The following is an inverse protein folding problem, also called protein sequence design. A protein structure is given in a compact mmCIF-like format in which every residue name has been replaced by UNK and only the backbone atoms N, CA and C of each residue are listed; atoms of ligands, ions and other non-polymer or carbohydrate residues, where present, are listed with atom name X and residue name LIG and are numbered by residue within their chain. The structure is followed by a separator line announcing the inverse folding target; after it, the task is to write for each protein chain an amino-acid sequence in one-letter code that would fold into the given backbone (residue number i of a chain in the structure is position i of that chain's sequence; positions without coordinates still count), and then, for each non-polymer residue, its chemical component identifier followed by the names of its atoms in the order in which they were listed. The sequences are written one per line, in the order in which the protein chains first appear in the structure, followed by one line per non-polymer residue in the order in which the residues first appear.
data_IF_671298374447
#
_entry.id   IF_671298374447
#
_cell.length_a   1.000
_cell.length_b   1.000
_cell.length_c   1.000
_cell.angle_alpha   90.00
_cell.angle_beta   90.00
_cell.angle_gamma   90.00
#
_symmetry.space_group_name_H-M   'P 1'
#
loop_
_entity.id
_entity.type
_entity.pdbx_description
1 polymer ?
#
# COMPACT_ATOMS: atom_id res chain seq x y z
N UNK A 1 28.19 85.15 2.06
CA UNK A 1 28.25 84.20 2.88
C UNK A 1 26.98 83.01 3.21
N UNK A 2 27.06 81.97 2.59
CA UNK A 2 26.18 81.20 2.90
C UNK A 2 26.65 79.99 3.54
N UNK A 3 26.28 78.82 4.48
CA UNK A 3 26.78 78.08 5.39
C UNK A 3 26.80 76.81 5.26
N UNK A 4 28.24 75.92 5.89
CA UNK A 4 28.41 74.79 4.97
C UNK A 4 27.56 74.00 5.72
N UNK A 5 27.08 72.55 4.72
CA UNK A 5 26.01 71.41 5.38
C UNK A 5 26.89 70.28 5.75
N UNK A 6 27.48 70.41 6.91
CA UNK A 6 27.78 69.34 7.50
C UNK A 6 26.73 68.44 7.63
N UNK A 7 26.80 67.10 7.39
CA UNK A 7 25.39 66.38 7.81
C UNK A 7 24.95 65.12 6.83
N UNK A 8 26.14 64.43 6.66
CA UNK A 8 26.06 63.16 6.38
C UNK A 8 27.07 62.48 6.63
N UNK A 9 28.15 62.31 7.33
CA UNK A 9 29.18 61.59 7.83
C UNK A 9 28.83 60.47 9.54
N UNK A 10 28.15 61.70 10.21
CA UNK A 10 27.84 60.72 11.34
C UNK A 10 26.69 59.69 12.16
N UNK A 11 26.02 59.36 11.05
CA UNK A 11 25.03 58.23 11.10
C UNK A 11 25.85 57.19 10.60
N UNK A 12 26.65 56.68 10.77
CA UNK A 12 27.14 55.46 10.72
C UNK A 12 28.69 54.79 11.70
N UNK A 13 27.99 55.83 12.86
CA UNK A 13 29.20 55.22 14.02
C UNK A 13 29.05 54.29 14.61
N UNK A 14 28.94 53.24 14.60
CA UNK A 14 28.76 51.91 15.12
C UNK A 14 30.00 51.91 16.22
N UNK A 15 29.45 51.57 17.42
CA UNK A 15 29.96 51.50 18.96
C UNK A 15 30.78 49.84 18.73
N UNK A 16 31.61 49.58 19.38
CA UNK A 16 32.07 48.30 19.61
C UNK A 16 31.21 47.09 19.77
N UNK A 17 30.29 47.65 21.04
CA UNK A 17 29.42 46.51 21.23
C UNK A 17 28.35 46.53 20.22
N UNK A 18 27.38 47.13 19.60
CA UNK A 18 27.13 47.25 18.39
C UNK A 18 27.70 46.78 16.95
N UNK A 19 28.53 46.83 16.75
CA UNK A 19 29.21 45.94 15.89
C UNK A 19 28.89 44.28 16.17
N UNK A 20 29.27 43.95 17.12
CA UNK A 20 29.82 42.77 18.27
C UNK A 20 27.90 41.96 17.71
N UNK A 21 27.17 42.55 18.42
CA UNK A 21 25.02 42.27 18.20
C UNK A 21 25.36 42.12 16.71
N UNK A 22 25.24 42.84 15.94
CA UNK A 22 24.82 43.28 14.28
C UNK A 22 25.53 42.16 13.65
N UNK A 23 27.28 41.66 14.06
CA UNK A 23 27.77 40.47 13.57
C UNK A 23 27.36 38.75 13.98
N UNK A 24 26.50 38.94 15.00
CA UNK A 24 26.02 37.85 15.45
C UNK A 24 24.35 37.27 14.97
N UNK A 25 23.71 38.77 14.29
CA UNK A 25 22.51 38.86 14.17
C UNK A 25 22.73 38.29 12.60
N UNK A 26 23.20 38.74 11.94
CA UNK A 26 23.84 38.08 10.29
C UNK A 26 24.13 36.81 10.72
N UNK A 27 24.98 36.18 11.59
CA UNK A 27 25.57 34.86 11.50
C UNK A 27 24.03 34.07 11.56
N UNK A 28 23.39 34.48 12.74
CA UNK A 28 22.42 33.82 12.97
C UNK A 28 21.34 33.80 11.31
N UNK A 29 20.95 35.01 11.48
CA UNK A 29 20.09 35.00 10.11
C UNK A 29 20.54 33.96 8.54
N UNK A 30 22.14 33.99 8.66
CA UNK A 30 22.72 33.16 7.67
C UNK A 30 22.70 31.40 8.07
N UNK A 31 22.78 31.43 9.69
CA UNK A 31 22.19 29.58 9.82
C UNK A 31 20.88 29.77 9.77
N UNK A 32 19.70 30.57 9.82
CA UNK A 32 18.18 30.20 9.60
C UNK A 32 17.68 29.94 7.86
N UNK A 33 18.79 30.75 7.10
CA UNK A 33 18.68 30.27 5.79
C UNK A 33 19.33 29.40 4.88
N UNK A 34 20.32 29.26 5.64
CA UNK A 34 21.22 27.89 5.11
C UNK A 34 20.83 26.31 5.78
N UNK A 35 20.04 26.53 7.02
CA UNK A 35 19.17 25.26 7.68
C UNK A 35 18.75 24.57 6.54
N UNK A 36 18.04 24.92 5.40
CA UNK A 36 17.17 23.82 4.92
C UNK A 36 17.77 23.19 4.08
N UNK A 37 18.74 23.87 3.54
CA UNK A 37 20.07 22.99 2.94
C UNK A 37 20.50 21.62 3.47
N UNK A 38 20.80 22.18 4.93
CA UNK A 38 21.45 21.21 5.40
C UNK A 38 20.32 20.20 6.14
N UNK A 39 18.86 20.44 6.12
CA UNK A 39 17.86 19.40 6.74
C UNK A 39 17.82 18.70 5.84
N UNK A 40 17.81 18.67 4.54
CA UNK A 40 18.01 17.61 3.45
C UNK A 40 18.75 16.48 3.92
N UNK A 41 20.08 16.94 4.32
CA UNK A 41 20.87 15.50 4.18
C UNK A 41 21.41 15.62 5.64
N UNK A 42 20.62 15.48 6.68
CA UNK A 42 20.65 15.13 7.81
C UNK A 42 18.72 14.48 8.21
N UNK A 43 18.43 14.71 7.22
CA UNK A 43 16.97 13.98 6.81
C UNK A 43 16.73 13.64 5.93
N UNK A 44 17.07 11.55 6.23
CA UNK A 44 17.00 10.97 5.06
C UNK A 44 15.31 10.97 4.74
N UNK A 45 14.65 11.01 3.80
CA UNK A 45 13.16 10.47 3.64
C UNK A 45 13.59 9.09 3.58
N UNK A 46 13.51 8.45 4.35
CA UNK A 46 12.96 6.86 4.14
C UNK A 46 12.68 6.55 2.76
N UNK A 47 13.91 6.12 1.85
CA UNK A 47 12.65 5.97 0.47
C UNK A 47 12.33 4.79 0.55
N UNK A 48 11.22 4.82 0.35
CA UNK A 48 10.08 3.77 0.04
C UNK A 48 10.80 2.99 -1.42
N UNK A 49 11.60 1.71 -0.92
CA UNK A 49 11.83 1.22 -2.54
C UNK A 49 11.05 1.07 -3.19
N UNK A 50 9.48 0.80 -2.66
CA UNK A 50 8.19 0.45 -2.90
C UNK A 50 7.26 1.30 -4.02
N UNK A 51 8.03 2.59 -3.68
CA UNK A 51 7.13 3.76 -4.55
C UNK A 51 7.11 3.39 -5.95
N UNK A 52 8.08 3.22 -6.53
CA UNK A 52 7.68 2.97 -8.04
C UNK A 52 6.53 1.82 -8.15
N UNK A 53 6.57 0.64 -7.29
CA UNK A 53 5.53 -0.35 -7.73
C UNK A 53 3.93 0.16 -7.21
N UNK A 54 4.27 1.42 -6.14
CA UNK A 54 2.76 1.94 -5.48
C UNK A 54 2.44 3.21 -6.82
N UNK A 55 3.43 3.69 -7.13
CA UNK A 55 3.40 4.37 -8.54
C UNK A 55 2.64 3.80 -9.55
N UNK A 56 2.88 2.78 -9.94
CA UNK A 56 2.97 1.71 -11.35
C UNK A 56 1.17 1.33 -10.63
N UNK A 57 0.87 0.82 -9.41
CA UNK A 57 -0.88 0.95 -9.24
C UNK A 57 -1.49 1.74 -9.22
N UNK A 58 -0.95 3.10 -8.37
CA UNK A 58 -1.65 4.48 -8.84
C UNK A 58 -1.45 4.61 -10.04
N UNK A 59 -1.00 5.00 -10.92
CA UNK A 59 -0.58 5.52 -12.24
C UNK A 59 -1.59 4.78 -13.28
N UNK A 60 -1.34 3.27 -12.95
CA UNK A 60 -2.89 2.52 -14.11
C UNK A 60 -4.07 2.46 -13.47
N UNK A 61 -4.41 3.14 -12.05
CA UNK A 61 -5.67 3.69 -11.28
C UNK A 61 -5.96 4.89 -11.99
N UNK A 62 -5.03 5.55 -12.26
CA UNK A 62 -5.22 7.12 -12.51
C UNK A 62 -5.67 7.19 -14.24
N UNK A 63 -4.74 6.72 -14.83
CA UNK A 63 -4.66 6.29 -16.41
C UNK A 63 -6.79 5.79 -16.22
N UNK A 64 -6.90 4.73 -15.71
CA UNK A 64 -8.37 4.09 -15.48
C UNK A 64 -9.28 5.19 -15.42
N UNK A 65 -9.14 6.23 -14.75
CA UNK A 65 -9.98 7.80 -14.18
C UNK A 65 -9.99 8.70 -15.16
N UNK A 66 -9.18 8.66 -15.46
CA UNK A 66 -8.76 9.74 -16.89
C UNK A 66 -10.25 9.28 -17.87
N UNK A 67 -11.17 10.46 -18.57
CA UNK A 67 -11.85 10.24 -19.37
C UNK A 67 -11.07 9.72 -20.91
N UNK A 68 -11.51 8.87 -21.50
CA UNK A 68 -11.25 8.13 -22.52
C UNK A 68 -11.76 8.88 -24.03
N UNK A 69 -10.95 9.92 -24.10
CA UNK A 69 -10.88 10.67 -25.40
C UNK A 69 -9.53 10.44 -25.91
N UNK A 70 -9.56 9.43 -27.06
CA UNK A 70 -8.60 9.18 -28.22
C UNK A 70 -7.08 9.54 -28.26
N UNK A 71 -6.18 7.99 -28.25
CA UNK A 71 -5.37 7.85 -28.71
C UNK A 71 -5.44 6.09 -28.97
N UNK A 72 -5.70 6.10 -30.21
CA UNK A 72 -5.33 5.10 -31.44
C UNK A 72 -3.89 5.46 -31.74
N UNK A 73 -2.94 4.72 -30.75
CA UNK A 73 -1.33 4.35 -31.48
C UNK A 73 -0.27 3.73 -30.90
N UNK A 74 -0.46 2.36 -31.20
CA UNK A 74 0.70 1.49 -31.14
C UNK A 74 1.79 1.38 -29.45
N UNK A 75 1.70 0.94 -28.43
CA UNK A 75 2.64 0.34 -27.95
C UNK A 75 2.65 -1.00 -27.89
N UNK A 76 4.37 -1.46 -28.10
CA UNK A 76 4.16 -2.81 -28.05
C UNK A 76 4.10 -3.62 -26.81
N UNK A 77 3.48 -4.67 -26.93
CA UNK A 77 3.59 -5.45 -25.45
C UNK A 77 4.87 -5.79 -25.34
N UNK A 78 5.12 -5.84 -24.33
CA UNK A 78 6.06 -6.69 -23.82
C UNK A 78 5.78 -8.19 -23.65
N UNK A 79 5.90 -9.39 -23.75
CA UNK A 79 5.70 -10.81 -24.04
C UNK A 79 5.08 -11.07 -22.40
N UNK A 80 3.57 -11.27 -22.31
CA UNK A 80 2.89 -11.98 -21.50
C UNK A 80 2.11 -13.06 -22.03
N UNK A 81 2.70 -14.44 -21.41
CA UNK A 81 2.68 -15.67 -21.69
C UNK A 81 1.03 -15.87 -22.15
N UNK A 82 0.80 -16.40 -23.36
CA UNK A 82 -0.26 -17.19 -23.89
C UNK A 82 -1.17 -17.98 -22.86
N UNK A 83 -1.84 -17.12 -22.22
CA UNK A 83 -3.07 -17.69 -21.72
C UNK A 83 -4.21 -18.22 -23.23
N UNK A 84 -4.32 -19.17 -23.70
CA UNK A 84 -5.27 -20.36 -24.36
C UNK A 84 -6.42 -19.82 -23.46
N UNK A 85 -7.67 -19.10 -23.70
CA UNK A 85 -8.32 -19.32 -23.76
C UNK A 85 -9.65 -18.84 -24.55
N UNK A 86 -10.02 -19.25 -25.66
CA UNK A 86 -11.00 -18.33 -26.68
C UNK A 86 -12.26 -18.73 -26.17
N UNK A 87 -12.64 -18.51 -25.07
CA UNK A 87 -14.02 -18.24 -24.17
C UNK A 87 -14.76 -17.11 -25.03
N UNK A 88 -15.48 -17.39 -25.59
CA UNK A 88 -16.52 -16.05 -25.41
C UNK A 88 -17.37 -15.41 -24.66
N UNK A 89 -17.01 -14.56 -24.18
CA UNK A 89 -17.00 -13.46 -23.58
C UNK A 89 -18.57 -13.03 -23.38
N UNK A 90 -18.83 -14.13 -22.70
CA UNK A 90 -20.51 -13.71 -22.41
C UNK A 90 -21.06 -12.71 -21.51
N UNK A 91 -21.46 -11.72 -21.91
CA UNK A 91 -22.58 -10.87 -20.70
C UNK A 91 -23.88 -11.18 -20.32
N UNK A 92 -23.72 -11.75 -19.07
CA UNK A 92 -25.35 -12.45 -19.32
C UNK A 92 -25.29 -11.27 -17.64
N UNK A 93 -27.29 -11.32 -16.82
CA UNK A 93 -27.05 -10.50 -16.37
C UNK A 93 -27.07 -11.46 -15.06
N UNK A 94 -26.35 -11.14 -13.98
CA UNK A 94 -25.95 -11.92 -12.90
C UNK A 94 -26.29 -11.39 -11.29
N UNK A 95 -26.40 -12.08 -10.07
CA UNK A 95 -26.54 -11.66 -8.56
C UNK A 95 -24.93 -11.90 -8.33
N UNK A 96 -24.55 -11.08 -7.84
CA UNK A 96 -22.97 -11.09 -7.13
C UNK A 96 -23.23 -11.82 -6.02
N UNK A 97 -23.79 -11.80 -5.07
CA UNK A 97 -24.29 -12.63 -4.21
C UNK A 97 -25.09 -14.09 -4.18
N UNK A 98 -24.91 -14.42 -5.71
CA UNK A 98 -25.39 -16.12 -6.11
C UNK A 98 -24.35 -16.32 -7.86
N UNK A 99 -23.69 -15.94 -7.83
CA UNK A 99 -22.98 -16.39 -9.28
C UNK A 99 -22.07 -16.77 -8.63
N UNK A 100 -21.23 -18.08 -9.61
CA UNK A 100 -20.25 -18.97 -9.19
C UNK A 100 -19.06 -18.50 -9.75
N UNK A 101 -17.70 -19.05 -9.16
CA UNK A 101 -16.28 -18.50 -9.87
C UNK A 101 -16.19 -19.10 -11.82
N UNK A 102 -16.96 -20.09 -11.66
CA UNK A 102 -16.77 -20.20 -12.96
C UNK A 102 -17.78 -19.21 -13.92
N UNK A 103 -18.63 -18.57 -13.52
CA UNK A 103 -19.58 -17.59 -13.93
C UNK A 103 -19.00 -16.40 -14.17
N UNK A 104 -18.28 -16.09 -13.07
CA UNK A 104 -17.30 -14.82 -12.60
C UNK A 104 -16.22 -14.40 -13.87
N UNK A 105 -15.76 -15.82 -14.19
CA UNK A 105 -14.97 -16.59 -15.31
C UNK A 105 -15.18 -15.27 -16.38
N UNK A 106 -16.43 -16.19 -17.12
CA UNK A 106 -17.19 -16.08 -18.00
C UNK A 106 -17.61 -14.52 -18.30
N UNK A 107 -17.61 -13.82 -17.19
CA UNK A 107 -18.14 -12.63 -17.47
C UNK A 107 -16.75 -11.47 -17.69
N UNK A 108 -15.72 -12.34 -17.92
CA UNK A 108 -14.50 -11.15 -18.26
C UNK A 108 -13.23 -11.46 -16.71
N UNK A 109 -13.66 -11.78 -15.72
CA UNK A 109 -12.75 -11.77 -14.40
C UNK A 109 -11.49 -12.84 -14.63
N UNK A 110 -10.51 -12.83 -14.05
CA UNK A 110 -9.92 -13.50 -14.12
C UNK A 110 -10.10 -14.71 -13.03
N UNK A 111 -9.51 -15.91 -12.70
CA UNK A 111 -9.94 -16.48 -11.47
C UNK A 111 -9.32 -15.96 -10.41
N UNK A 112 -8.46 -15.24 -10.37
CA UNK A 112 -8.32 -14.63 -9.25
C UNK A 112 -8.88 -13.45 -8.84
N UNK A 113 -9.42 -12.50 -9.48
CA UNK A 113 -10.37 -12.22 -9.33
C UNK A 113 -11.54 -12.36 -8.88
N UNK A 114 -12.43 -13.55 -9.40
CA UNK A 114 -13.60 -14.36 -8.76
C UNK A 114 -13.15 -15.27 -7.43
N UNK A 115 -12.25 -15.96 -7.10
CA UNK A 115 -11.87 -16.14 -5.63
C UNK A 115 -11.71 -15.29 -4.89
N UNK A 116 -11.48 -13.96 -4.90
CA UNK A 116 -11.66 -12.93 -4.07
C UNK A 116 -13.04 -12.36 -3.49
N UNK A 117 -13.82 -12.34 -4.67
CA UNK A 117 -14.95 -12.38 -4.79
C UNK A 117 -16.12 -13.03 -3.81
N UNK A 118 -15.72 -14.32 -3.78
CA UNK A 118 -16.13 -15.78 -3.44
C UNK A 118 -15.71 -15.92 -2.14
N UNK A 119 -14.42 -15.61 -1.56
CA UNK A 119 -14.03 -15.38 -0.05
C UNK A 119 -14.68 -14.53 0.36
N UNK A 120 -14.91 -13.40 -0.09
CA UNK A 120 -15.73 -12.01 0.14
C UNK A 120 -17.52 -12.46 1.02
N UNK A 121 -17.80 -13.17 -0.05
CA UNK A 121 -19.44 -13.76 0.09
C UNK A 121 -19.26 -14.92 0.97
N UNK A 122 -18.24 -16.04 1.46
CA UNK A 122 -18.21 -16.97 2.22
C UNK A 122 -17.88 -16.46 3.27
N UNK A 123 -17.13 -15.09 3.37
CA UNK A 123 -17.48 -14.43 5.17
C UNK A 123 -18.35 -13.96 5.40
N UNK A 124 -19.27 -13.69 4.95
CA UNK A 124 -21.15 -13.25 5.52
C UNK A 124 -20.77 -11.91 4.27
N UNK A 125 -19.87 -11.61 3.68
CA UNK A 125 -19.85 -10.42 2.61
C UNK A 125 -21.56 -10.52 1.85
N UNK A 126 -22.39 -9.32 2.18
CA UNK A 126 -23.22 -9.49 0.80
C UNK A 126 -23.20 -8.08 -0.18
N UNK A 127 -23.85 -7.67 -0.89
CA UNK A 127 -23.86 -6.96 -2.05
C UNK A 127 -25.39 -6.80 -2.10
N UNK A 128 -25.37 -5.36 -1.51
CA UNK A 128 -26.77 -4.64 -1.50
C UNK A 128 -27.16 -3.98 -2.96
N UNK A 129 -26.33 -3.20 -2.89
CA UNK A 129 -26.08 -2.42 -4.00
C UNK A 129 -25.59 -2.42 -5.44
N UNK A 130 -25.73 -2.40 -6.62
CA UNK A 130 -24.11 -2.76 -7.66
C UNK A 130 -23.36 -1.82 -7.27
N UNK A 131 -23.35 -0.42 -7.13
CA UNK A 131 -22.12 0.20 -6.40
C UNK A 131 -21.13 -0.58 -5.32
N UNK A 132 -21.86 -1.60 -4.45
CA UNK A 132 -20.92 -2.01 -3.09
C UNK A 132 -20.01 -3.18 -4.49
N UNK A 133 -20.23 -3.70 -5.28
CA UNK A 133 -19.46 -4.60 -5.74
C UNK A 133 -18.36 -3.48 -6.35
N UNK A 134 -17.95 -2.34 -7.01
CA UNK A 134 -16.97 -1.57 -6.85
C UNK A 134 -16.03 -1.59 -5.89
N UNK A 135 -16.16 -1.90 -4.64
CA UNK A 135 -15.64 -1.77 -2.97
C UNK A 135 -14.80 -3.03 -3.61
N UNK A 136 -15.04 -3.84 -3.96
CA UNK A 136 -14.05 -5.28 -4.09
C UNK A 136 -13.04 -4.53 -4.86
N UNK A 137 -11.67 -4.86 -3.65
CA UNK A 137 -9.93 -4.26 -4.60
C UNK A 137 -9.65 -4.80 -5.54
N UNK A 138 -10.27 -5.68 -6.13
CA UNK A 138 -9.92 -6.39 -7.44
C UNK A 138 -10.24 -6.18 -8.31
N UNK A 139 -11.65 -5.63 -8.17
CA UNK A 139 -12.10 -4.73 -8.88
C UNK A 139 -12.23 -3.22 -9.32
N UNK A 140 -11.43 -3.33 -10.45
CA UNK A 140 -11.23 -1.82 -10.78
C UNK A 140 -12.57 -1.20 -11.42
N UNK A 141 -12.40 0.28 -11.65
CA UNK A 141 -13.26 1.27 -12.55
C UNK A 141 -13.81 0.64 -13.23
N UNK A 142 -12.98 0.26 -14.44
CA UNK A 142 -13.32 -0.13 -15.83
C UNK A 142 -14.16 -1.27 -16.30
N UNK A 143 -13.47 -2.52 -15.56
CA UNK A 143 -14.37 -4.03 -14.64
C UNK A 143 -15.76 -3.24 -14.61
N UNK A 144 -15.76 -3.02 -13.63
CA UNK A 144 -17.10 -2.27 -12.89
C UNK A 144 -17.61 -1.59 -13.90
N UNK A 145 -17.50 -0.62 -14.13
CA UNK A 145 -18.55 -0.04 -15.54
C UNK A 145 -18.82 -1.04 -16.71
N UNK A 146 -17.98 -1.84 -16.74
CA UNK A 146 -18.72 -3.14 -18.27
C UNK A 146 -19.52 -3.79 -17.24
N UNK A 147 -18.97 -4.23 -16.24
CA UNK A 147 -20.51 -5.48 -15.68
C UNK A 147 -21.33 -4.27 -15.05
N UNK A 148 -21.50 -3.42 -14.31
CA UNK A 148 -22.52 -2.77 -13.46
C UNK A 148 -23.84 -2.84 -14.44
N UNK A 149 -24.16 -3.14 -15.99
CA UNK A 149 -25.32 -3.09 -16.56
C UNK A 149 -25.85 -4.40 -16.17
N UNK A 150 -24.91 -5.46 -15.72
CA UNK A 150 -25.48 -6.98 -15.73
C UNK A 150 -25.62 -7.21 -14.14
N UNK A 151 -25.05 -5.90 -13.28
CA UNK A 151 -25.38 -6.61 -12.09
C UNK A 151 -26.85 -6.57 -11.58
N UNK A 152 -27.66 -7.81 -11.34
CA UNK A 152 -29.14 -8.19 -10.95
C UNK A 152 -28.94 -8.13 -9.33
N UNK A 153 -29.18 -7.62 -7.93
CA UNK A 153 -29.37 -7.75 -7.20
C UNK A 153 -30.92 -7.51 -6.56
N UNK A 154 -31.89 -9.20 -6.14
CA UNK A 154 -33.00 -9.12 -5.98
C UNK A 154 -33.33 -8.37 -4.85
N UNK A 155 -34.29 -7.74 -4.81
CA UNK A 155 -34.66 -6.76 -4.08
C UNK A 155 -35.63 -7.29 -2.37
N UNK A 156 -35.52 -8.45 -2.62
CA UNK A 156 -35.41 -9.30 -1.58
C UNK A 156 -34.32 -8.66 -0.18
N UNK A 157 -33.51 -8.22 -0.81
CA UNK A 157 -32.26 -7.94 0.15
C UNK A 157 -32.16 -6.74 0.57
N UNK A 158 -33.17 -5.34 -0.20
CA UNK A 158 -33.28 -4.14 0.31
C UNK A 158 -34.23 -4.51 1.29
N UNK A 159 -35.22 -5.15 1.60
CA UNK A 159 -36.48 -5.11 2.59
C UNK A 159 -36.17 -5.68 4.26
N UNK A 160 -34.74 -6.42 3.89
CA UNK A 160 -33.91 -6.61 5.23
C UNK A 160 -33.66 -5.50 5.69
N UNK A 161 -33.44 -4.64 5.00
CA UNK A 161 -32.91 -2.80 5.37
C UNK A 161 -34.01 -2.07 6.42
N UNK A 162 -35.14 -2.77 5.43
CA UNK A 162 -36.25 -1.81 5.89
C UNK A 162 -36.94 -2.16 7.12
N UNK A 163 -36.59 -3.64 7.89
CA UNK A 163 -37.14 -4.06 8.63
C UNK A 163 -36.21 -4.30 9.61
N UNK A 164 -34.76 -4.18 9.25
CA UNK A 164 -33.89 -4.09 10.16
C UNK A 164 -33.49 -2.70 10.68
N UNK A 165 -34.08 -1.72 10.08
CA UNK A 165 -34.16 -0.07 10.29
C UNK A 165 -34.58 0.42 11.54
N UNK A 166 -36.17 -0.30 11.23
CA UNK A 166 -37.25 0.21 12.61
C UNK A 166 -37.20 -0.24 13.98
N UNK A 167 -36.09 -1.04 14.06
CA UNK A 167 -35.82 -2.58 14.75
C UNK A 167 -34.62 -1.59 15.55
N UNK A 168 -34.12 -0.43 15.07
CA UNK A 168 -32.68 -0.14 15.76
C UNK A 168 -32.75 1.20 16.60
N UNK A 169 -34.02 1.34 17.61
CA UNK A 169 -34.08 2.51 18.29
C UNK A 169 -33.01 2.25 19.40
N UNK A 170 -32.29 1.06 19.52
CA UNK A 170 -31.35 0.79 20.58
C UNK A 170 -30.05 1.44 20.34
N UNK A 171 -29.66 2.46 21.31
CA UNK A 171 -28.34 2.68 21.18
C UNK A 171 -27.62 1.87 21.19
N UNK A 172 -26.87 0.99 19.99
CA UNK A 172 -25.88 -0.43 19.99
C UNK A 172 -24.65 0.76 20.72
N UNK A 173 -24.21 0.01 21.70
CA UNK A 173 -23.09 0.39 22.10
C UNK A 173 -22.39 -0.16 21.12
N UNK A 174 -21.25 1.14 20.53
CA UNK A 174 -20.08 0.73 19.42
C UNK A 174 -19.25 -0.10 20.40
N UNK A 175 -19.49 -1.51 19.77
CA UNK A 175 -17.81 -2.11 19.85
C UNK A 175 -17.03 -1.79 18.98
N UNK A 176 -16.23 -1.83 20.00
CA UNK A 176 -14.47 -0.81 18.65
C UNK A 176 -14.62 -1.93 17.66
N UNK A 177 -14.30 -1.34 16.59
CA UNK A 177 -14.11 -1.76 15.17
C UNK A 177 -12.38 -2.43 15.19
N UNK A 178 -12.56 -3.54 15.83
CA UNK A 178 -11.19 -4.29 15.78
C UNK A 178 -11.08 -5.34 14.20
N UNK A 179 -9.98 -5.20 13.39
CA UNK A 179 -9.91 -5.18 12.04
C UNK A 179 -8.73 -6.27 11.94
N UNK A 180 -8.64 -7.61 11.89
CA UNK A 180 -7.49 -8.59 11.70
C UNK A 180 -6.33 -8.11 10.20
N UNK A 181 -5.32 -7.03 9.74
CA UNK A 181 -4.84 -7.05 9.12
C UNK A 181 -4.45 -7.63 8.32
N UNK A 182 -4.38 -9.32 8.31
CA UNK A 182 -3.44 -10.01 7.90
C UNK A 182 -4.61 -11.02 6.72
N UNK A 183 -5.74 -10.80 7.56
CA UNK A 183 -6.78 -11.98 6.59
C UNK A 183 -7.87 -10.42 6.47
N UNK A 184 -7.80 -9.09 6.50
CA UNK A 184 -9.11 -8.21 6.64
C UNK A 184 -9.02 -8.28 4.79
N UNK A 185 -10.40 -7.97 4.44
CA UNK A 185 -10.41 -7.55 3.10
C UNK A 185 -10.19 -5.96 2.95
N UNK A 186 -10.91 -5.24 2.03
CA UNK A 186 -10.46 -3.70 1.50
C UNK A 186 -11.73 -3.32 2.17
N UNK A 187 -12.59 -3.79 2.50
CA UNK A 187 -14.29 -3.03 2.63
C UNK A 187 -13.88 -3.24 4.42
N UNK A 188 -13.36 -3.96 5.16
CA UNK A 188 -13.18 -4.00 6.72
C UNK A 188 -11.90 -3.48 6.83
N UNK A 189 -11.24 -3.55 5.87
CA UNK A 189 -10.17 -2.00 6.09
C UNK A 189 -10.38 -0.69 6.31
N UNK A 190 -11.22 -0.46 5.25
CA UNK A 190 -11.86 0.91 4.85
C UNK A 190 -12.65 1.33 5.75
N UNK A 191 -13.21 0.39 6.99
CA UNK A 191 -14.36 0.77 7.73
C UNK A 191 -12.88 1.40 9.29
N UNK A 192 -11.84 1.34 9.00
CA UNK A 192 -10.60 1.69 10.00
C UNK A 192 -10.75 3.76 9.67
N UNK A 193 -11.07 4.31 10.92
CA UNK A 193 -11.13 6.09 10.50
C UNK A 193 -9.37 6.27 10.16
N UNK A 194 -9.71 7.17 8.99
CA UNK A 194 -7.97 7.59 8.00
C UNK A 194 -8.06 6.96 7.54
N UNK A 195 -8.76 5.09 7.08
CA UNK A 195 -7.75 4.43 6.17
C UNK A 195 -9.07 4.73 4.99
N UNK A 196 -9.02 5.18 4.16
CA UNK A 196 -9.83 5.21 2.81
C UNK A 196 -9.75 3.98 1.82
N UNK A 197 -10.39 4.08 0.85
CA UNK A 197 -10.13 2.83 -0.56
C UNK A 197 -8.85 2.91 -0.64
N UNK A 198 -8.02 4.00 -1.18
CA UNK A 198 -6.60 4.09 -1.68
C UNK A 198 -5.81 3.49 -0.39
N UNK A 199 -5.83 4.17 0.81
CA UNK A 199 -4.53 3.02 1.55
C UNK A 199 -5.40 1.71 1.99
N UNK A 200 -6.31 1.34 2.01
CA UNK A 200 -7.03 -0.13 2.25
C UNK A 200 -6.26 -1.12 1.06
N UNK A 201 -6.32 -0.32 -0.32
CA UNK A 201 -5.40 -1.14 -1.30
C UNK A 201 -3.90 -1.23 -0.97
N UNK A 202 -3.28 -0.39 -0.84
CA UNK A 202 -1.74 -0.03 -0.58
C UNK A 202 -1.71 -0.99 0.79
N UNK A 203 -2.54 -1.15 1.87
CA UNK A 203 -2.10 -1.88 2.73
C UNK A 203 -1.92 -3.64 2.36
N UNK A 204 -3.57 -3.88 1.83
CA UNK A 204 -3.70 -5.34 0.68
C UNK A 204 -2.08 -5.56 0.06
N UNK A 205 -1.66 -4.84 -0.41
CA UNK A 205 -0.77 -4.68 -1.87
C UNK A 205 0.81 -5.02 -1.16
N UNK A 206 1.12 -4.00 -0.07
CA UNK A 206 2.45 -4.44 0.51
C UNK A 206 2.20 -5.85 1.45
N UNK A 207 0.97 -5.99 2.26
CA UNK A 207 0.80 -7.25 2.86
C UNK A 207 1.21 -8.54 2.54
N UNK A 208 1.14 -8.63 0.62
CA UNK A 208 0.96 -9.68 0.25
C UNK A 208 2.46 -10.07 -0.74
N UNK A 209 2.82 -8.44 -0.57
CA UNK A 209 4.31 -8.51 -0.54
C UNK A 209 5.41 -8.87 0.52
N UNK A 210 4.88 -9.15 1.55
CA UNK A 210 5.59 -9.12 2.51
C UNK A 210 5.08 -10.68 2.67
N UNK A 211 4.06 -11.27 2.78
CA UNK A 211 3.37 -12.42 3.04
C UNK A 211 2.42 -12.08 4.33
N UNK A 212 2.76 -11.34 4.89
CA UNK A 212 1.86 -10.80 5.98
C UNK A 212 2.63 -9.52 6.81
N UNK A 213 1.78 -9.12 7.71
CA UNK A 213 2.16 -8.39 8.79
C UNK A 213 2.94 -9.27 10.01
N UNK A 214 4.12 -8.77 10.51
CA UNK A 214 4.35 -9.23 11.69
C UNK A 214 4.27 -8.31 13.04
N UNK A 215 4.14 -6.92 13.05
CA UNK A 215 4.12 -5.66 13.21
C UNK A 215 2.75 -4.45 12.60
N UNK A 216 2.64 -3.79 13.77
CA UNK A 216 1.81 -2.59 13.01
C UNK A 216 2.69 -1.50 12.56
N UNK A 217 3.94 -1.46 13.06
CA UNK A 217 4.53 -0.20 12.93
C UNK A 217 5.42 -0.61 11.55
N UNK A 218 4.93 -1.86 10.76
CA UNK A 218 5.41 -2.39 9.43
C UNK A 218 4.48 -1.61 8.27
N UNK A 219 3.35 -1.24 8.94
CA UNK A 219 2.04 0.26 8.19
C UNK A 219 2.77 1.49 8.23
N UNK A 220 4.29 1.85 8.42
CA UNK A 220 4.45 2.94 8.59
C UNK A 220 5.70 2.47 6.43
N UNK A 221 5.78 1.29 6.44
CA UNK A 221 6.87 1.49 5.26
C UNK A 221 5.89 1.21 3.73
N UNK A 222 4.15 1.15 4.45
CA UNK A 222 2.91 1.71 3.47
C UNK A 222 3.18 3.09 2.88
N UNK A 223 3.34 3.31 1.38
CA UNK A 223 3.58 4.26 0.92
C UNK A 223 2.14 5.57 1.05
N UNK A 224 2.83 6.66 1.61
CA UNK A 224 1.48 7.57 1.71
C UNK A 224 0.79 6.89 3.50
N UNK A 225 1.31 6.56 4.55
CA UNK A 225 1.02 6.44 5.71
C UNK A 225 2.16 6.68 6.12
N UNK A 226 1.56 7.61 7.45
CA UNK A 226 2.47 8.49 8.29
C UNK A 226 2.06 7.57 9.71
N UNK A 227 3.02 8.14 10.31
CA UNK A 227 3.32 7.50 12.10
C UNK A 227 1.88 7.65 12.75
N UNK A 228 1.48 9.32 12.50
CA UNK A 228 0.54 9.75 13.15
C UNK A 228 -0.67 9.16 12.99
N UNK A 229 -1.12 8.80 11.74
CA UNK A 229 -1.86 7.53 11.82
C UNK A 229 -2.03 6.52 11.92
N UNK A 230 -0.94 5.93 11.85
CA UNK A 230 -0.11 4.37 12.56
C UNK A 230 -1.05 4.57 14.16
N UNK A 231 -0.48 5.23 14.81
CA UNK A 231 -0.37 5.70 16.14
C UNK A 231 -2.70 5.78 16.38
N UNK A 232 -2.62 6.77 15.40
CA UNK A 232 -4.36 6.73 16.14
C UNK A 232 -4.82 5.16 15.61
N UNK A 233 -4.64 4.27 14.83
CA UNK A 233 -5.45 3.32 14.25
C UNK A 233 -4.95 2.27 14.84
N UNK A 234 -4.05 2.54 15.79
CA UNK A 234 -2.97 0.94 16.61
C UNK A 234 -4.34 0.19 17.38
N UNK A 235 -5.09 1.00 17.99
CA UNK A 235 -6.42 0.36 19.07
C UNK A 235 -6.89 -0.20 18.15
N UNK A 236 -7.95 -0.21 16.70
CA UNK A 236 -9.12 -0.85 15.75
C UNK A 236 -8.27 -2.25 15.07
N UNK A 237 -6.76 -2.22 15.24
CA UNK A 237 -6.01 -3.50 14.48
C UNK A 237 -5.56 -4.36 15.47
N UNK A 238 -5.72 -5.71 14.63
CA UNK A 238 -5.00 -6.88 15.34
C UNK A 238 -3.88 -7.47 14.04
N UNK A 239 -3.00 -8.49 14.45
CA UNK A 239 -2.11 -8.99 14.03
C UNK A 239 -2.01 -10.63 14.35
N UNK A 240 -2.60 -11.25 13.42
CA UNK A 240 -2.22 -12.58 13.65
C UNK A 240 -1.06 -13.32 12.88
N UNK A 241 -0.24 -13.92 13.55
CA UNK A 241 1.15 -14.10 12.79
C UNK A 241 1.08 -15.52 12.17
N UNK A 242 0.24 -16.70 12.66
CA UNK A 242 -0.74 -17.64 12.19
C UNK A 242 -0.45 -17.65 10.76
N UNK A 243 -1.01 -16.60 10.24
CA UNK A 243 -1.62 -16.46 8.58
C UNK A 243 -0.60 -15.39 8.10
N UNK A 244 0.81 -15.51 8.21
CA UNK A 244 2.14 -15.36 7.86
C UNK A 244 2.14 -16.66 6.64
N UNK A 245 2.14 -16.08 5.39
CA UNK A 245 3.08 -16.42 4.38
C UNK A 245 4.73 -16.99 4.62
N UNK A 246 5.25 -18.04 4.82
CA UNK A 246 6.39 -18.17 4.86
C UNK A 246 7.17 -18.67 3.58
N UNK A 247 8.32 -18.15 3.44
CA UNK A 247 8.77 -18.34 2.40
C UNK A 247 9.87 -19.30 2.44
N UNK A 248 9.76 -20.86 1.53
CA UNK A 248 10.54 -21.57 1.99
C UNK A 248 12.00 -21.67 1.14
N UNK A 249 13.29 -21.06 1.86
CA UNK A 249 14.21 -20.76 1.34
C UNK A 249 15.21 -21.53 0.11
N UNK A 250 14.67 -22.86 0.14
CA UNK A 250 15.34 -23.96 -0.63
C UNK A 250 14.61 -23.93 -1.95
N UNK A 251 12.88 -23.97 -1.82
CA UNK A 251 12.17 -23.96 -2.88
C UNK A 251 11.93 -22.76 -3.73
N UNK A 252 12.34 -21.78 -3.07
CA UNK A 252 11.73 -20.19 -3.78
C UNK A 252 12.52 -19.88 -4.88
N UNK A 253 11.72 -19.41 -5.94
CA UNK A 253 12.57 -18.96 -7.33
C UNK A 253 13.43 -18.06 -6.98
N UNK A 254 14.10 -17.58 -7.79
CA UNK A 254 15.32 -16.02 -7.35
C UNK A 254 13.92 -14.73 -8.19
N UNK A 255 13.17 -15.11 -8.97
CA UNK A 255 12.49 -14.10 -9.42
C UNK A 255 11.24 -14.18 -8.15
N UNK A 256 11.00 -14.78 -7.55
CA UNK A 256 10.04 -14.36 -6.39
C UNK A 256 10.74 -13.86 -5.36
N UNK A 257 12.02 -14.48 -4.67
CA UNK A 257 12.53 -13.72 -3.57
C UNK A 257 12.77 -12.50 -3.92
N UNK A 258 13.58 -11.74 -4.79
CA UNK A 258 13.13 -10.55 -4.98
C UNK A 258 12.50 -9.76 -5.08
N UNK A 259 11.06 -10.07 -5.00
CA UNK A 259 9.93 -9.50 -5.07
C UNK A 259 9.62 -8.92 -3.31
N UNK A 260 10.12 -9.79 -2.56
CA UNK A 260 10.33 -9.78 -0.89
C UNK A 260 10.64 -8.21 -0.52
N UNK A 261 10.23 -6.95 0.20
CA UNK A 261 10.71 -5.68 0.40
C UNK A 261 11.79 -5.96 1.17
N UNK A 262 12.29 -6.80 2.26
CA UNK A 262 13.55 -6.75 2.76
C UNK A 262 14.77 -7.55 2.51
N UNK A 263 14.48 -8.00 1.08
CA UNK A 263 15.09 -9.10 0.14
C UNK A 263 15.85 -7.91 -0.79
N UNK A 264 17.28 -7.37 -0.84
CA UNK A 264 17.69 -6.79 -2.72
C UNK A 264 17.80 -7.63 -3.06
N UNK A 265 17.51 -7.28 -4.96
CA UNK A 265 18.28 -8.27 -6.13
C UNK A 265 19.68 -8.81 -5.63
N UNK A 266 20.24 -8.17 -5.04
CA UNK A 266 21.83 -8.19 -5.02
C UNK A 266 21.63 -9.97 -3.92
N UNK A 267 21.13 -9.61 -2.88
CA UNK A 267 20.66 -10.62 -1.78
C UNK A 267 19.81 -12.12 -2.26
N UNK A 268 18.70 -11.62 -2.96
CA UNK A 268 18.37 -12.71 -3.92
C UNK A 268 19.30 -13.65 -4.89
N UNK A 269 20.01 -12.86 -5.17
CA UNK A 269 21.23 -13.79 -5.90
C UNK A 269 22.30 -14.24 -4.80
N UNK A 270 22.71 -13.65 -3.89
CA UNK A 270 23.45 -14.36 -3.12
C UNK A 270 22.73 -15.61 -2.20
N UNK A 271 21.18 -15.35 -2.15
CA UNK A 271 20.70 -16.78 -1.55
C UNK A 271 20.65 -17.88 -2.66
N UNK A 272 20.52 -17.65 -3.25
CA UNK A 272 20.28 -19.07 -4.79
C UNK A 272 21.79 -19.13 -5.31
N UNK A 273 22.92 -18.31 -4.84
CA UNK A 273 23.97 -18.78 -5.10
C UNK A 273 24.53 -19.81 -3.46
N UNK A 274 24.51 -19.34 -2.68
CA UNK A 274 24.36 -20.12 -1.37
C UNK A 274 24.19 -21.51 -1.68
N UNK A 275 22.35 -21.00 -1.91
CA UNK A 275 22.14 -22.57 -1.81
C UNK A 275 22.68 -23.59 -2.98
N UNK A 276 22.95 -22.84 -4.40
CA UNK A 276 23.60 -24.05 -4.84
C UNK A 276 25.03 -24.92 -4.50
N UNK A 277 25.74 -23.70 -3.30
CA UNK A 277 26.65 -24.53 -3.24
C UNK A 277 27.27 -25.13 -2.31
N UNK A 278 26.35 -25.05 -1.01
CA UNK A 278 25.75 -25.84 0.04
C UNK A 278 24.54 -27.10 0.27
N UNK A 279 24.37 -26.49 -1.11
CA UNK A 279 22.36 -27.71 -1.16
C UNK A 279 21.75 -26.72 -0.32
N UNK A 280 20.75 -27.52 0.71
CA UNK A 280 20.03 -26.63 1.83
C UNK A 280 20.93 -26.52 2.51
N UNK A 281 19.54 -25.05 2.57
CA UNK A 281 19.99 -24.33 4.02
C UNK A 281 19.55 -24.96 5.02
N UNK A 282 20.51 -25.10 5.78
CA UNK A 282 19.73 -25.63 6.91
C UNK A 282 18.88 -25.08 8.70
N UNK A 283 19.45 -23.75 8.33
CA UNK A 283 19.32 -23.07 9.50
C UNK A 283 19.34 -21.53 8.94
N UNK A 284 18.11 -20.58 9.16
CA UNK A 284 18.08 -19.39 8.52
C UNK A 284 19.22 -18.50 9.05
N UNK A 285 19.45 -18.61 10.46
CA UNK A 285 20.91 -17.75 11.12
C UNK A 285 21.81 -17.68 10.09
N UNK A 286 21.87 -19.12 9.01
CA UNK A 286 23.35 -19.24 7.92
C UNK A 286 23.56 -17.28 6.94
N UNK A 287 22.26 -17.21 6.44
CA UNK A 287 22.22 -15.95 5.79
C UNK A 287 22.98 -14.49 6.45
N UNK A 288 22.94 -14.85 7.85
CA UNK A 288 23.56 -13.59 8.54
C UNK A 288 25.42 -13.84 8.66
N UNK A 289 25.61 -15.19 9.13
CA UNK A 289 27.11 -15.66 9.06
C UNK A 289 27.53 -15.71 7.88
N UNK A 290 26.95 -15.76 7.02
CA UNK A 290 27.88 -16.10 5.57
C UNK A 290 27.68 -14.49 4.83
N UNK A 291 27.04 -13.38 6.01
CA UNK A 291 27.21 -12.13 5.23
C UNK A 291 26.01 -11.71 4.15
N UNK A 292 24.94 -12.70 3.80
CA UNK A 292 24.30 -13.21 2.54
C UNK A 292 23.34 -12.07 2.79
N UNK A 293 22.67 -11.85 4.21
CA UNK A 293 21.85 -10.61 4.73
C UNK A 293 22.28 -9.66 5.65
N UNK A 294 22.51 -8.53 5.80
CA UNK A 294 23.21 -7.48 6.82
C UNK A 294 21.88 -7.49 8.06
N UNK A 295 22.39 -7.67 9.48
CA UNK A 295 21.99 -7.23 10.34
C UNK A 295 20.53 -7.22 10.49
N UNK A 296 20.39 -5.65 10.06
CA UNK A 296 18.98 -5.56 9.91
C UNK A 296 17.80 -5.60 9.33
N UNK A 297 18.32 -6.15 8.10
CA UNK A 297 17.69 -7.01 7.18
C UNK A 297 17.24 -8.35 7.32
N UNK A 298 17.98 -9.34 7.35
CA UNK A 298 18.08 -10.01 8.46
C UNK A 298 16.67 -10.46 10.05
N UNK A 299 17.29 -9.47 10.56
CA UNK A 299 16.15 -8.84 12.17
C UNK A 299 14.61 -9.13 11.56
N UNK A 300 14.36 -8.40 10.32
CA UNK A 300 13.28 -7.89 9.59
C UNK A 300 12.71 -9.09 8.47
N UNK A 301 13.53 -9.96 8.08
CA UNK A 301 13.00 -10.68 7.11
C UNK A 301 13.11 -12.23 7.51
N UNK A 302 14.19 -12.34 8.89
CA UNK A 302 13.63 -13.34 9.26
C UNK A 302 12.66 -14.26 9.76
N UNK A 303 11.43 -13.63 10.17
CA UNK A 303 9.83 -13.96 10.29
C UNK A 303 9.16 -13.92 9.38
N UNK A 304 9.71 -14.19 8.37
CA UNK A 304 8.91 -14.52 6.95
C UNK A 304 9.55 -15.86 6.19
N UNK A 305 10.63 -15.90 6.42
CA UNK A 305 11.94 -17.06 5.72
C UNK A 305 11.39 -18.18 7.03
N UNK A 306 11.40 -19.72 5.71
CA UNK A 306 11.70 -21.44 6.23
C UNK A 306 12.48 -22.02 5.58
N UNK A 307 12.52 -22.81 6.44
CA UNK A 307 14.20 -24.21 5.58
C UNK A 307 13.48 -25.13 5.25
N UNK A 308 12.03 -25.64 5.69
CA UNK A 308 11.46 -26.50 5.12
C UNK A 308 9.63 -26.24 5.11
#
# INVERSE_FOLDING_TARGET
MPPKLSGTKDFLTFSKGERNGIIILIILILILLFSPMFYKSFVNPIPSKNQKFYTQADSFFLTLKAKPEDVTKKVNPIENEEIKTNASHSYFFFDPNKVTVDEMVQLGLSIKQANVIDKYRCKGGLFHTPKDFSKIYVIDSSIYKKLKPWIKINEFSLELKSKIKNDSLHKSEETPIIVELNAADTLELAKIKGIGKVFARRIIAYRNLLGGYVNINQLNEVYGIKSELVNSISSQITIDSTKIKLINLNLISFEDIKKHPYISEYQAKAIIYYRSKVGNIKKIHELLENKILPADKYRNARSYLTTY
#
